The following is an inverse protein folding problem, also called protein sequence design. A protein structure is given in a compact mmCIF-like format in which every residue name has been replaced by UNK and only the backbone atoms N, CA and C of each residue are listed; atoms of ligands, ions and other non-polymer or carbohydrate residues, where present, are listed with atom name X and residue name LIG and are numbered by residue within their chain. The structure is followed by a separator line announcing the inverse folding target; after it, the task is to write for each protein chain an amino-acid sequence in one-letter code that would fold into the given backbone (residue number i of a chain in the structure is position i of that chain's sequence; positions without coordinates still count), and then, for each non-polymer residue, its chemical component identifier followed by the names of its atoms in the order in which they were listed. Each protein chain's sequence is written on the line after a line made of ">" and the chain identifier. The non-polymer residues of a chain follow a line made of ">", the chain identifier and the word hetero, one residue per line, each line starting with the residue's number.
data_IF_746457862960
#
_entry.id   IF_746457862960
#
_cell.length_a   1.000
_cell.length_b   1.000
_cell.length_c   1.000
_cell.angle_alpha   90.00
_cell.angle_beta   90.00
_cell.angle_gamma   90.00
#
_symmetry.space_group_name_H-M   'P 1'
#
loop_
_entity.id
_entity.type
_entity.pdbx_description
1 polymer ?
#
# COMPACT_ATOMS: atom_id res chain seq x y z
N UNK A 1 12.25 3.21 -9.89
CA UNK A 1 11.32 2.95 -10.89
C UNK A 1 10.11 2.54 -10.32
N UNK A 2 9.41 3.29 -10.47
CA UNK A 2 7.82 2.74 -9.86
C UNK A 2 6.53 2.05 -10.65
N UNK A 3 6.33 1.08 -10.63
CA UNK A 3 5.33 0.36 -11.27
C UNK A 3 4.01 0.08 -10.40
N UNK A 4 2.62 0.41 -11.35
CA UNK A 4 1.44 0.10 -10.88
C UNK A 4 0.61 -0.38 -11.67
N UNK A 5 -0.32 -1.58 -10.88
CA UNK A 5 -1.34 -1.85 -11.52
C UNK A 5 -2.17 -2.23 -11.43
N UNK A 6 -3.61 -2.06 -11.84
CA UNK A 6 -4.98 -2.37 -11.90
C UNK A 6 -5.69 -3.36 -12.84
N UNK A 7 -6.57 -4.29 -11.85
CA UNK A 7 -7.03 -5.17 -12.19
C UNK A 7 -8.80 -5.56 -11.48
N UNK A 8 -9.60 -6.43 -11.92
CA UNK A 8 -11.16 -6.43 -11.20
C UNK A 8 -10.49 -7.78 -10.59
N UNK A 9 -11.05 -7.71 -9.29
CA UNK A 9 -10.48 -8.75 -8.18
C UNK A 9 -11.58 -8.32 -6.74
N UNK A 10 -11.43 -9.67 -6.39
CA UNK A 10 -12.18 -9.32 -4.72
C UNK A 10 -11.03 -9.89 -3.90
N UNK A 11 -9.85 -9.12 -3.82
CA UNK A 11 -8.80 -9.67 -2.49
C UNK A 11 -9.34 -9.48 -1.82
N UNK A 12 -9.37 -10.56 -0.54
CA UNK A 12 -9.56 -10.76 0.72
C UNK A 12 -8.07 -10.03 1.37
N UNK A 13 -8.78 -8.86 2.04
CA UNK A 13 -7.60 -7.87 2.65
C UNK A 13 -7.27 -8.56 3.74
N UNK A 14 -7.54 -9.38 4.47
CA UNK A 14 -7.11 -10.35 5.87
C UNK A 14 -5.73 -11.20 5.21
N UNK A 15 -6.26 -11.91 3.99
CA UNK A 15 -5.08 -12.60 3.50
C UNK A 15 -3.49 -12.18 3.36
N UNK A 16 -3.87 -10.53 3.20
CA UNK A 16 -2.86 -9.66 2.91
C UNK A 16 -1.19 -10.21 3.66
N UNK A 17 -0.20 -10.73 2.99
CA UNK A 17 1.04 -10.73 3.83
C UNK A 17 2.06 -9.46 3.53
N UNK A 18 3.31 -8.85 4.31
CA UNK A 18 4.00 -8.04 3.79
C UNK A 18 5.58 -9.18 3.96
N UNK A 19 6.32 -8.81 3.05
CA UNK A 19 8.10 -8.94 3.72
C UNK A 19 7.91 -8.32 4.64
N UNK A 20 8.95 -8.92 5.52
CA UNK A 20 9.39 -8.41 6.56
C UNK A 20 11.06 -7.84 6.44
N UNK A 21 11.19 -6.88 7.32
CA UNK A 21 12.72 -6.32 7.48
C UNK A 21 12.93 -6.27 8.62
N UNK A 22 14.53 -6.30 9.31
CA UNK A 22 15.20 -6.35 10.45
C UNK A 22 15.34 -4.70 10.61
N UNK A 23 15.07 -4.33 12.25
CA UNK A 23 15.82 -2.93 12.58
C UNK A 23 16.21 -2.98 14.28
N UNK A 24 16.85 -2.16 14.41
CA UNK A 24 17.20 -2.17 15.87
C UNK A 24 16.27 -1.51 16.55
N UNK A 25 15.78 -2.27 17.65
CA UNK A 25 14.67 -1.61 18.40
C UNK A 25 14.54 -1.89 19.98
N UNK A 26 14.61 -1.21 20.37
CA UNK A 26 14.56 0.35 20.99
C UNK A 26 15.84 0.73 20.48
N UNK A 27 15.99 1.82 19.42
CA UNK A 27 16.97 2.86 19.00
C UNK A 27 18.19 2.27 20.38
N UNK A 28 19.59 2.04 19.34
CA UNK A 28 20.85 1.81 20.48
C UNK A 28 20.67 0.90 21.17
N UNK A 29 20.24 -0.22 21.11
CA UNK A 29 20.40 -1.63 22.22
C UNK A 29 20.79 -2.64 21.81
N UNK A 30 21.62 -2.54 20.39
CA UNK A 30 22.00 -3.59 19.47
C UNK A 30 21.09 -4.57 19.47
N UNK A 31 20.14 -4.49 19.97
CA UNK A 31 18.49 -5.30 18.94
C UNK A 31 18.00 -5.75 17.96
N UNK A 32 18.27 -6.39 16.94
CA UNK A 32 17.49 -6.45 16.11
C UNK A 32 16.22 -7.07 16.24
N UNK A 33 15.46 -6.79 15.40
CA UNK A 33 14.05 -7.18 15.37
C UNK A 33 13.25 -7.51 14.06
N UNK A 34 12.41 -8.36 13.51
CA UNK A 34 11.69 -8.17 12.69
C UNK A 34 10.47 -7.35 12.69
N UNK A 35 10.18 -6.88 11.39
CA UNK A 35 8.37 -5.80 11.42
C UNK A 35 8.08 -5.97 10.06
N UNK A 36 6.71 -5.63 10.11
CA UNK A 36 6.37 -6.21 8.80
C UNK A 36 6.84 -4.80 7.74
N UNK A 37 7.31 -5.07 6.17
CA UNK A 37 6.58 -3.80 5.38
C UNK A 37 5.54 -2.40 5.37
N UNK A 38 4.35 -3.75 5.42
CA UNK A 38 3.20 -3.09 5.45
C UNK A 38 2.50 -3.64 6.60
N UNK A 39 1.67 -2.71 7.31
CA UNK A 39 0.95 -3.02 8.74
C UNK A 39 -0.74 -3.55 8.36
N UNK A 40 -1.30 -2.65 7.40
CA UNK A 40 -2.34 -3.14 6.94
C UNK A 40 -2.72 -3.02 5.91
N UNK A 41 -3.76 -3.67 4.97
CA UNK A 41 -4.37 -3.31 4.14
C UNK A 41 -5.32 -3.16 4.02
N UNK A 42 -6.35 -2.69 3.24
CA UNK A 42 -7.20 -2.39 3.17
C UNK A 42 -8.19 -1.89 1.11
N UNK A 43 -9.81 -1.79 1.38
CA UNK A 43 -10.12 -1.57 0.28
C UNK A 43 -11.00 0.29 0.45
N UNK A 44 -10.51 1.04 -0.81
CA UNK A 44 -11.01 2.09 -0.46
C UNK A 44 -11.98 2.52 -1.95
N UNK A 45 -12.84 3.20 -1.75
CA UNK A 45 -13.06 4.16 -2.80
C UNK A 45 -12.44 5.22 -3.25
N UNK A 46 -12.18 5.85 -4.45
CA UNK A 46 -11.79 6.99 -5.30
C UNK A 46 -11.54 7.85 -4.35
N UNK A 47 -12.82 8.63 -3.22
CA UNK A 47 -12.50 10.18 -2.77
C UNK A 47 -11.72 9.72 -1.76
N UNK A 48 -11.56 8.44 -0.98
CA UNK A 48 -10.79 8.19 0.46
C UNK A 48 -9.19 7.90 0.12
N UNK A 49 -9.15 6.73 -1.08
CA UNK A 49 -7.92 6.75 -1.61
C UNK A 49 -7.12 7.96 -1.63
N UNK A 50 -7.50 9.13 -2.46
CA UNK A 50 -6.73 10.38 -2.98
C UNK A 50 -6.38 10.96 -1.67
N UNK A 51 -6.69 10.54 -0.24
CA UNK A 51 -6.40 11.33 1.12
C UNK A 51 -5.54 10.49 1.41
N UNK A 52 -5.18 9.09 1.08
CA UNK A 52 -4.75 8.42 1.95
C UNK A 52 -3.26 7.72 1.49
N UNK A 53 -3.06 7.86 0.14
CA UNK A 53 -2.31 7.23 -1.38
C UNK A 53 -0.99 8.83 -0.46
N UNK A 54 0.14 7.99 -1.43
CA UNK A 54 1.33 9.38 -1.24
C UNK A 54 0.86 10.26 -2.38
N UNK A 55 1.28 11.54 -2.08
CA UNK A 55 0.51 12.39 -3.00
C UNK A 55 1.18 12.40 -4.38
N UNK A 56 2.06 11.91 -5.00
CA UNK A 56 2.84 12.09 -5.93
C UNK A 56 2.40 10.76 -7.14
N UNK A 57 1.21 9.41 -6.33
CA UNK A 57 0.71 8.48 -7.02
C UNK A 57 -0.93 8.77 -7.26
N UNK A 58 -1.02 10.32 -6.56
CA UNK A 58 -2.46 10.17 -6.88
C UNK A 58 -2.96 10.49 -8.29
N UNK A 59 -1.95 11.02 -8.99
CA UNK A 59 -2.37 10.27 -10.90
C UNK A 59 -2.35 9.42 -11.28
N UNK A 60 -2.22 8.40 -10.79
CA UNK A 60 -2.64 6.60 -11.01
C UNK A 60 -4.21 6.50 -10.57
N UNK A 61 -4.87 7.16 -9.47
CA UNK A 61 -6.21 7.35 -9.45
C UNK A 61 -6.90 8.11 -10.65
N UNK A 62 -6.81 8.77 -10.88
CA UNK A 62 -7.25 9.86 -12.13
C UNK A 62 -6.87 9.06 -13.45
N UNK A 63 -5.99 8.14 -13.59
CA UNK A 63 -5.88 7.17 -14.73
C UNK A 63 -6.52 6.02 -14.57
N UNK A 64 -6.88 5.59 -13.29
CA UNK A 64 -8.22 4.70 -13.15
C UNK A 64 -9.49 4.84 -13.42
N UNK A 65 -9.45 5.83 -12.54
CA UNK A 65 -11.12 6.47 -12.88
C UNK A 65 -11.53 6.91 -14.47
N UNK A 66 -10.37 7.07 -14.97
CA UNK A 66 -10.49 7.60 -16.87
C UNK A 66 -10.86 6.34 -17.44
N UNK A 67 -10.27 5.07 -17.59
CA UNK A 67 -10.58 3.63 -17.45
C UNK A 67 -11.60 3.22 -17.56
N UNK A 68 -11.97 2.92 -16.25
CA UNK A 68 -13.62 2.97 -15.55
C UNK A 68 -14.57 3.46 -16.02
N UNK A 69 -14.40 4.69 -16.58
CA UNK A 69 -15.45 5.32 -17.38
C UNK A 69 -16.00 5.22 -19.03
N UNK A 70 -14.77 4.29 -19.88
CA UNK A 70 -14.86 4.30 -21.05
C UNK A 70 -15.77 2.67 -21.21
#
# INVERSE_FOLDING_TARGET
>A
MLAVWAGEGDLDVTAVRSNTFELEWPPRSGRLQAFPEIDRAAWFDLPTARTKIVPGQVPFLDRLATHLAG
#
